data_IF_378056056218
#
_entry.id   IF_378056056218
#
_cell.length_a   1.000
_cell.length_b   1.000
_cell.length_c   1.000
_cell.angle_alpha   90.00
_cell.angle_beta   90.00
_cell.angle_gamma   90.00
#
_symmetry.space_group_name_H-M   'P 1'
#
loop_
_entity.id
_entity.type
_entity.pdbx_description
1 polymer ?
#
# COMPACT_ATOMS: atom_id res chain seq x y z
N UNK A 1 11.96 -2.65 13.86
CA UNK A 1 13.24 -1.62 14.09
C UNK A 1 12.88 -0.30 13.71
N UNK A 2 13.14 0.43 14.89
CA UNK A 2 12.70 2.24 14.08
C UNK A 2 13.95 2.08 13.30
N UNK A 3 13.21 3.25 12.17
CA UNK A 3 13.91 4.05 10.76
C UNK A 3 15.31 4.74 11.69
N UNK A 4 16.11 5.14 10.80
CA UNK A 4 17.25 5.76 11.31
C UNK A 4 17.49 6.66 10.56
N UNK A 5 17.88 8.15 11.36
CA UNK A 5 18.19 9.19 10.00
C UNK A 5 19.78 9.58 10.01
N UNK A 6 20.04 9.70 8.86
CA UNK A 6 21.67 9.28 9.19
C UNK A 6 22.40 10.24 8.20
N UNK A 7 23.51 11.02 7.74
CA UNK A 7 24.40 11.94 7.43
C UNK A 7 25.64 11.36 6.32
N UNK A 8 25.26 11.42 5.41
CA UNK A 8 26.50 10.61 4.63
C UNK A 8 27.17 12.01 3.66
N UNK A 9 28.34 12.05 2.54
CA UNK A 9 29.03 12.62 1.60
C UNK A 9 27.86 12.45 0.47
N UNK A 10 27.60 13.75 0.18
CA UNK A 10 26.44 13.94 -1.08
C UNK A 10 27.16 13.14 -2.18
N UNK A 11 28.70 12.97 -2.38
CA UNK A 11 29.20 12.00 -3.74
C UNK A 11 28.95 10.71 -3.05
N UNK A 12 28.69 10.15 -2.21
CA UNK A 12 28.28 8.42 -1.89
C UNK A 12 27.02 8.38 -2.41
N UNK A 13 26.08 9.01 -1.98
CA UNK A 13 24.37 9.32 -2.23
C UNK A 13 24.26 9.48 -3.82
N UNK A 14 24.98 10.51 -4.24
CA UNK A 14 24.76 10.33 -5.59
C UNK A 14 25.12 9.33 -6.40
N UNK A 15 26.33 8.44 -6.06
CA UNK A 15 26.86 7.82 -6.63
C UNK A 15 25.72 6.34 -6.11
N UNK A 16 25.19 5.86 -5.49
CA UNK A 16 24.40 5.14 -5.41
C UNK A 16 23.15 5.30 -6.13
N UNK A 17 22.66 6.35 -6.48
CA UNK A 17 21.63 6.61 -7.40
C UNK A 17 21.62 6.47 -8.89
N UNK A 18 23.45 6.83 -9.10
CA UNK A 18 23.83 6.74 -10.37
C UNK A 18 23.66 5.12 -10.61
N UNK A 19 24.17 4.06 -9.47
CA UNK A 19 23.99 2.94 -9.89
C UNK A 19 23.04 2.11 -9.35
N UNK A 20 21.78 2.63 -9.35
CA UNK A 20 20.79 2.45 -9.58
C UNK A 20 19.71 2.91 -10.38
N UNK A 21 20.31 3.80 -11.70
CA UNK A 21 19.53 4.33 -12.25
C UNK A 21 18.85 5.36 -12.41
N UNK A 22 18.64 5.65 -11.26
CA UNK A 22 17.55 7.05 -10.75
C UNK A 22 18.03 8.07 -10.84
N UNK A 23 16.65 9.35 -10.78
CA UNK A 23 16.61 10.92 -11.07
C UNK A 23 17.24 11.44 -9.36
N UNK A 24 17.62 12.43 -9.55
CA UNK A 24 17.86 13.22 -8.76
C UNK A 24 17.79 14.36 -8.95
N UNK A 25 16.82 15.10 -8.22
CA UNK A 25 16.28 16.77 -8.37
C UNK A 25 16.56 17.58 -7.33
N UNK A 26 17.20 18.59 -7.51
CA UNK A 26 17.29 19.75 -6.44
C UNK A 26 16.37 20.97 -6.85
N UNK A 27 16.30 21.12 -4.88
CA UNK A 27 15.15 22.71 -4.94
C UNK A 27 15.93 23.33 -4.16
N UNK A 28 16.10 25.05 -4.73
CA UNK A 28 17.05 25.69 -4.46
C UNK A 28 16.08 26.86 -3.01
N UNK A 29 16.14 26.55 -1.83
CA UNK A 29 15.23 27.39 -0.88
C UNK A 29 15.83 28.92 -0.80
N UNK A 30 15.10 29.73 -0.51
CA UNK A 30 14.94 31.30 -0.91
C UNK A 30 15.26 31.44 0.76
N UNK A 31 16.42 31.05 1.59
CA UNK A 31 16.76 31.03 2.72
C UNK A 31 17.16 32.01 3.02
N UNK A 32 17.46 33.19 4.10
CA UNK A 32 18.14 33.56 4.67
C UNK A 32 19.61 33.11 5.33
N UNK A 33 20.41 33.26 5.44
CA UNK A 33 21.78 33.22 6.41
C UNK A 33 21.05 32.79 7.79
N UNK A 34 20.42 33.31 8.83
CA UNK A 34 20.15 33.25 9.94
C UNK A 34 19.09 31.46 9.68
N UNK A 35 18.29 31.70 8.82
CA UNK A 35 17.24 30.24 8.40
C UNK A 35 18.19 29.27 8.06
N UNK A 36 18.99 29.03 7.38
CA UNK A 36 20.11 27.95 6.89
C UNK A 36 20.85 27.53 7.84
N UNK A 37 20.99 28.60 8.71
CA UNK A 37 22.45 28.25 10.38
C UNK A 37 21.42 27.56 11.05
N UNK A 38 20.20 28.09 10.97
CA UNK A 38 19.27 27.14 12.04
C UNK A 38 18.99 25.94 11.40
N UNK A 39 18.19 26.00 10.00
CA UNK A 39 18.31 24.24 9.29
C UNK A 39 19.14 23.68 9.93
N UNK A 40 21.33 23.46 9.15
CA UNK A 40 22.01 22.99 9.88
C UNK A 40 21.84 22.70 11.09
N UNK A 41 21.53 23.03 12.43
CA UNK A 41 21.59 23.02 13.43
C UNK A 41 20.58 22.14 13.96
N UNK A 42 19.57 22.16 13.33
CA UNK A 42 18.54 21.38 13.54
C UNK A 42 18.78 19.92 12.76
N UNK A 43 19.33 19.87 11.70
CA UNK A 43 19.66 18.93 10.94
C UNK A 43 20.79 17.95 11.68
N UNK A 44 21.46 18.63 12.03
CA UNK A 44 22.59 17.85 13.05
C UNK A 44 22.25 17.86 14.31
N UNK A 45 21.16 18.50 15.26
CA UNK A 45 20.67 17.70 16.06
C UNK A 45 19.93 16.41 15.89
N UNK A 46 19.10 16.38 14.92
CA UNK A 46 18.60 15.15 14.46
C UNK A 46 18.99 13.80 13.82
N UNK A 47 20.05 13.84 13.61
CA UNK A 47 21.35 12.79 13.73
C UNK A 47 22.03 12.38 14.65
N UNK A 48 21.58 13.22 15.90
CA UNK A 48 22.38 12.60 17.10
C UNK A 48 21.48 11.45 17.42
N UNK A 49 22.69 10.26 18.25
CA UNK A 49 22.00 8.59 18.64
C UNK A 49 20.46 8.80 19.26
N UNK A 50 20.48 9.82 20.22
CA UNK A 50 19.02 9.91 20.80
C UNK A 50 17.91 10.39 19.88
N UNK A 51 18.24 10.87 19.18
CA UNK A 51 17.38 11.68 17.84
C UNK A 51 17.31 11.19 16.76
N UNK A 52 17.76 9.96 16.10
CA UNK A 52 17.90 9.95 15.00
C UNK A 52 16.95 8.79 14.81
N UNK A 53 16.46 7.73 15.72
CA UNK A 53 15.45 7.09 15.39
C UNK A 53 14.09 7.53 15.77
N UNK A 54 13.18 6.98 15.07
CA UNK A 54 11.68 7.01 14.97
C UNK A 54 10.81 6.09 14.03
N UNK A 55 9.34 5.97 14.60
CA UNK A 55 8.98 4.87 14.18
C UNK A 55 8.03 5.25 12.84
N UNK A 56 8.63 4.38 11.64
CA UNK A 56 8.26 4.67 10.54
C UNK A 56 6.86 4.34 10.24
N UNK A 57 5.86 5.85 9.62
CA UNK A 57 4.80 5.29 8.93
C UNK A 57 4.41 6.12 8.02
N UNK A 58 4.18 5.33 6.63
CA UNK A 58 4.64 5.32 5.17
C UNK A 58 3.62 6.70 4.86
N UNK A 59 2.61 7.29 5.71
CA UNK A 59 1.36 7.97 4.95
C UNK A 59 2.25 9.31 5.60
N UNK A 60 2.27 8.83 7.17
CA UNK A 60 2.12 10.25 7.63
C UNK A 60 3.77 10.76 8.88
N UNK A 61 4.53 9.70 9.33
CA UNK A 61 6.03 9.93 9.52
C UNK A 61 6.97 9.52 8.56
N UNK A 62 7.27 10.04 7.23
CA UNK A 62 8.04 9.46 6.38
C UNK A 62 9.17 10.51 6.50
N UNK A 63 10.10 10.34 5.47
CA UNK A 63 10.93 11.03 5.18
C UNK A 63 10.71 12.40 4.30
N UNK A 64 9.78 12.59 3.59
CA UNK A 64 8.92 13.52 2.71
C UNK A 64 8.73 14.01 3.70
N UNK A 65 7.75 13.62 4.81
CA UNK A 65 6.48 14.61 5.72
C UNK A 65 7.57 15.63 7.04
N UNK A 66 8.72 14.45 7.32
CA UNK A 66 9.56 15.10 8.43
C UNK A 66 10.43 16.23 7.41
N UNK A 67 10.40 16.59 6.08
CA UNK A 67 11.43 17.11 5.36
C UNK A 67 10.45 18.56 5.69
N UNK A 68 8.91 18.37 5.75
CA UNK A 68 8.04 19.85 5.84
C UNK A 68 8.43 20.24 7.21
N UNK A 69 8.05 19.53 7.95
CA UNK A 69 8.72 19.46 9.61
C UNK A 69 9.69 20.31 10.01
N UNK A 70 10.52 20.03 9.47
CA UNK A 70 12.32 20.56 9.49
C UNK A 70 12.47 21.80 9.16
N UNK A 71 11.92 21.92 8.08
CA UNK A 71 12.10 23.27 7.31
C UNK A 71 11.38 24.02 7.46
N UNK A 72 9.88 24.17 8.04
CA UNK A 72 9.15 24.93 8.66
C UNK A 72 9.56 25.45 10.18
N UNK A 73 9.94 24.50 10.96
CA UNK A 73 10.62 24.83 12.44
C UNK A 73 11.89 25.86 11.87
N UNK A 74 12.53 25.46 10.83
CA UNK A 74 13.43 26.42 10.48
C UNK A 74 13.29 27.98 10.15
N UNK A 75 12.04 27.80 9.53
CA UNK A 75 11.70 29.15 9.66
C UNK A 75 10.80 30.41 10.65
N UNK A 76 10.63 29.15 11.63
CA UNK A 76 9.94 29.61 12.99
C UNK A 76 8.17 29.64 12.33
N UNK A 77 7.84 28.58 11.60
CA UNK A 77 6.68 28.04 11.44
C UNK A 77 5.83 29.12 10.48
N UNK A 78 6.34 30.04 9.54
CA UNK A 78 5.96 31.09 8.98
C UNK A 78 5.67 30.59 7.38
N UNK A 79 5.79 29.67 6.87
CA UNK A 79 5.58 29.08 5.65
C UNK A 79 4.53 28.72 5.72
N UNK A 80 3.63 29.43 4.49
CA UNK A 80 2.69 29.32 4.25
C UNK A 80 2.69 28.33 3.27
N UNK A 81 2.22 26.56 3.46
CA UNK A 81 2.17 25.73 3.16
C UNK A 81 0.55 26.12 2.18
N UNK A 82 0.96 27.28 1.12
CA UNK A 82 -0.06 26.77 0.02
C UNK A 82 -0.90 25.72 -0.11
N UNK A 83 -2.24 25.78 -0.24
CA UNK A 83 -2.85 24.43 -0.33
C UNK A 83 -3.09 23.93 -1.23
N UNK A 84 -2.19 22.92 -2.11
CA UNK A 84 -1.69 22.60 -3.29
C UNK A 84 -2.97 22.03 -3.64
N UNK A 85 -4.00 22.24 -4.50
CA UNK A 85 -4.97 22.10 -5.38
C UNK A 85 -4.58 20.54 -5.60
N UNK A 86 -3.36 20.17 -5.65
CA UNK A 86 -3.08 18.97 -5.72
C UNK A 86 -3.61 17.31 -4.97
N UNK A 87 -4.50 17.79 -4.20
CA UNK A 87 -5.28 16.62 -3.00
C UNK A 87 -6.55 16.66 -3.66
N UNK A 88 -6.88 17.23 -4.91
CA UNK A 88 -8.01 17.03 -5.49
C UNK A 88 -9.16 15.54 -5.62
N UNK A 89 -9.63 15.00 -4.38
CA UNK A 89 -10.33 13.77 -5.00
C UNK A 89 -9.71 12.64 -4.79
N UNK A 90 -8.69 12.35 -4.54
CA UNK A 90 -7.75 11.59 -4.44
C UNK A 90 -7.39 10.61 -3.02
N UNK A 91 -7.08 9.38 -3.18
CA UNK A 91 -6.80 9.06 -1.73
C UNK A 91 -5.60 8.23 -1.47
N UNK A 92 -4.86 7.54 -0.58
CA UNK A 92 -3.54 7.62 -0.82
C UNK A 92 -3.47 6.33 -1.43
N UNK A 93 -4.54 5.29 -1.95
CA UNK A 93 -4.50 3.85 -2.71
C UNK A 93 -4.42 4.60 -4.06
N UNK A 94 -4.74 5.54 -4.78
CA UNK A 94 -4.94 6.04 -5.57
C UNK A 94 -3.72 6.97 -6.35
N UNK A 95 -2.85 7.83 -5.35
CA UNK A 95 -1.63 8.22 -5.55
C UNK A 95 -0.18 7.08 -5.88
N UNK A 96 -0.64 6.26 -4.46
CA UNK A 96 0.28 4.98 -4.83
C UNK A 96 0.13 3.88 -6.02
N UNK A 97 -1.02 4.12 -6.56
CA UNK A 97 -1.41 3.01 -7.54
C UNK A 97 -0.77 3.72 -9.09
N UNK A 98 -0.37 4.92 -9.40
CA UNK A 98 0.38 5.95 -10.26
C UNK A 98 1.66 5.16 -10.48
N UNK A 99 2.65 4.54 -9.44
CA UNK A 99 3.64 3.78 -9.26
C UNK A 99 3.83 2.66 -9.64
N UNK A 100 2.59 2.42 -9.10
CA UNK A 100 2.60 0.57 -9.49
C UNK A 100 2.17 0.23 -10.70
N UNK A 101 1.59 1.19 -11.75
CA UNK A 101 1.01 0.68 -13.06
C UNK A 101 1.90 -0.49 -13.67
N UNK A 102 3.26 -0.89 -13.57
CA UNK A 102 4.43 -1.68 -14.55
C UNK A 102 4.75 -2.80 -13.20
N UNK A 103 3.81 -2.70 -12.39
CA UNK A 103 4.21 -3.33 -11.31
C UNK A 103 2.81 -4.45 -10.23
N UNK A 104 2.01 -4.56 -11.77
CA UNK A 104 0.66 -5.64 -11.37
C UNK A 104 0.96 -6.54 -10.13
N UNK A 105 1.97 -7.06 -9.53
CA UNK A 105 2.38 -8.12 -8.96
C UNK A 105 2.26 -7.45 -6.77
N UNK A 106 2.99 -6.04 -7.29
CA UNK A 106 3.55 -4.95 -6.10
C UNK A 106 2.00 -4.58 -6.16
N UNK A 107 1.19 -4.20 -6.74
CA UNK A 107 0.25 -3.42 -7.02
C UNK A 107 -0.94 -4.61 -6.21
N UNK A 108 -1.03 -5.23 -7.26
CA UNK A 108 -2.15 -6.42 -6.15
C UNK A 108 -1.86 -6.65 -4.95
N UNK A 109 -0.18 -7.05 -4.39
CA UNK A 109 0.41 -7.12 -2.74
C UNK A 109 -0.07 -6.10 -2.05
N UNK A 110 -0.01 -5.08 -2.24
CA UNK A 110 -0.35 -3.70 -1.52
C UNK A 110 -1.63 -3.27 -1.34
N UNK A 111 -2.41 -3.70 -2.56
CA UNK A 111 -3.40 -3.18 -2.49
C UNK A 111 -4.43 -5.08 -1.29
N UNK A 112 -3.39 -5.61 -1.23
CA UNK A 112 -4.16 -7.19 -0.14
C UNK A 112 -3.92 -6.69 1.46
N UNK A 113 -2.44 -6.10 1.02
CA UNK A 113 -2.09 -5.32 2.71
C UNK A 113 -3.19 -3.90 3.17
N UNK A 114 -2.88 -3.28 2.25
CA UNK A 114 -3.49 -1.35 2.81
C UNK A 114 -5.38 -1.82 2.87
N UNK A 115 -5.64 -1.47 4.32
CA UNK A 115 -7.11 -1.55 4.56
C UNK A 115 -7.63 0.09 4.47
N UNK A 116 -8.62 0.13 4.82
CA UNK A 116 -9.66 1.34 5.01
C UNK A 116 -8.75 2.74 5.19
N UNK A 117 -8.11 2.74 6.02
CA UNK A 117 -7.04 4.03 6.25
C UNK A 117 -6.52 4.85 5.24
N UNK A 118 -6.57 3.92 3.88
CA UNK A 118 -6.20 4.32 2.61
C UNK A 118 -6.97 4.75 1.66
N UNK A 119 -8.37 4.74 2.41
CA UNK A 119 -9.54 5.24 1.06
C UNK A 119 -10.29 5.93 1.68
N UNK A 120 -9.88 7.05 1.97
CA UNK A 120 -10.70 8.58 1.97
C UNK A 120 -9.84 9.61 1.35
N UNK A 121 -10.94 10.48 0.60
CA UNK A 121 -10.41 11.77 -0.31
C UNK A 121 -8.65 12.36 1.10
N UNK A 122 -8.07 12.47 0.14
CA UNK A 122 -7.18 13.08 1.16
C UNK A 122 -7.01 14.54 1.56
N UNK A 123 -6.94 14.70 2.60
CA UNK A 123 -6.85 16.06 3.46
C UNK A 123 -5.37 17.30 2.91
N UNK A 124 -5.66 17.81 2.80
CA UNK A 124 -4.15 19.39 2.42
C UNK A 124 -3.21 18.86 3.18
N UNK A 125 -2.48 18.46 2.26
CA UNK A 125 -1.10 18.47 2.92
C UNK A 125 -0.63 17.23 2.73
N UNK A 126 -2.01 16.28 3.53
CA UNK A 126 -1.33 14.63 3.22
C UNK A 126 -0.56 14.02 1.87
N UNK A 127 -0.52 14.46 1.04
CA UNK A 127 0.16 14.06 -0.46
C UNK A 127 1.55 14.43 -0.40
N UNK A 128 2.29 15.16 0.76
CA UNK A 128 3.31 15.25 1.02
C UNK A 128 4.04 14.28 1.55
N UNK A 129 3.26 12.62 1.68
CA UNK A 129 4.09 11.46 1.66
C UNK A 129 4.89 10.81 0.33
N UNK A 130 4.51 11.46 -0.70
CA UNK A 130 5.12 11.15 -1.94
C UNK A 130 5.89 12.00 -2.30
N UNK A 131 7.39 11.70 -3.10
CA UNK A 131 8.54 12.91 -3.43
C UNK A 131 8.14 13.89 -4.06
N UNK A 132 7.04 13.48 -5.48
CA UNK A 132 6.95 14.21 -6.40
C UNK A 132 5.80 15.42 -5.87
N UNK A 133 5.16 14.84 -4.97
CA UNK A 133 4.14 15.55 -4.69
C UNK A 133 4.78 16.65 -3.48
N UNK A 134 5.54 16.41 -2.67
CA UNK A 134 6.43 17.36 -1.79
C UNK A 134 7.29 18.15 -2.51
N UNK A 135 8.16 17.37 -3.56
CA UNK A 135 8.46 18.67 -4.74
C UNK A 135 7.57 19.81 -5.55
N UNK A 136 6.38 19.24 -5.25
CA UNK A 136 5.19 20.26 -5.60
C UNK A 136 4.74 21.22 -4.98
N UNK A 137 4.48 20.51 -3.74
CA UNK A 137 4.27 21.40 -1.95
C UNK A 137 4.92 22.82 -2.56
N UNK A 138 6.73 22.15 -1.58
CA UNK A 138 7.44 23.28 -1.89
C UNK A 138 7.49 24.46 -3.05
N UNK A 139 7.53 23.81 -4.05
CA UNK A 139 7.47 25.07 -5.53
C UNK A 139 6.28 26.06 -4.92
N UNK A 140 5.18 25.57 -4.98
CA UNK A 140 4.10 26.35 -4.62
C UNK A 140 3.97 27.66 -3.19
N UNK A 141 5.06 26.74 -1.97
CA UNK A 141 4.64 27.78 -0.63
C UNK A 141 5.24 28.42 -1.01
N UNK A 142 5.06 29.69 0.13
CA UNK A 142 5.65 31.27 0.07
C UNK A 142 5.93 31.24 1.70
N UNK A 143 7.07 31.79 1.87
CA UNK A 143 7.77 32.73 2.41
C UNK A 143 7.65 33.88 2.97
N UNK A 144 6.84 34.57 4.08
CA UNK A 144 7.10 35.65 4.47
C UNK A 144 6.56 36.54 2.87
N UNK A 145 5.29 35.76 2.22
CA UNK A 145 5.26 36.70 0.56
C UNK A 145 5.94 36.34 0.01
N UNK A 146 6.87 35.87 -0.52
CA UNK A 146 8.20 35.27 -1.09
C UNK A 146 7.80 34.12 -1.36
N UNK A 147 7.86 33.63 -2.66
CA UNK A 147 8.38 31.86 -3.16
C UNK A 147 9.39 31.38 -2.31
N UNK A 148 9.23 30.00 -2.05
CA UNK A 148 9.70 29.54 -0.96
C UNK A 148 11.53 28.57 -1.54
N UNK A 149 11.08 28.47 -2.80
CA UNK A 149 12.05 27.99 -3.84
C UNK A 149 12.12 29.00 -5.06
N UNK A 150 13.20 28.90 -4.92
CA UNK A 150 14.25 30.16 -5.56
C UNK A 150 14.42 29.35 -6.88
N UNK A 151 15.15 28.18 -6.99
CA UNK A 151 15.60 28.05 -8.30
C UNK A 151 15.13 26.32 -8.10
N UNK A 152 15.33 25.59 -9.40
CA UNK A 152 15.02 24.08 -9.60
C UNK A 152 15.81 23.50 -10.46
N UNK A 153 16.85 22.44 -10.26
CA UNK A 153 17.57 21.76 -11.41
C UNK A 153 17.76 20.16 -11.02
N UNK A 154 17.50 19.66 -12.40
CA UNK A 154 18.31 18.51 -12.60
C UNK A 154 19.67 17.59 -12.10
N UNK A 155 19.72 17.42 -11.36
CA UNK A 155 21.49 17.11 -10.57
C UNK A 155 21.95 15.62 -11.42
N UNK A 156 20.78 14.82 -11.66
CA UNK A 156 21.12 13.64 -12.17
C UNK A 156 19.79 12.88 -13.01
N UNK A 157 20.17 12.72 -14.64
CA UNK A 157 19.00 12.47 -15.11
C UNK A 157 18.23 11.08 -14.56
N UNK A 158 17.10 11.01 -14.89
CA UNK A 158 16.65 9.62 -14.88
C UNK A 158 17.00 8.75 -16.62
N UNK A 159 17.17 7.65 -16.36
CA UNK A 159 17.30 6.62 -17.33
C UNK A 159 16.14 6.25 -17.94
N UNK A 160 15.72 6.77 -19.11
CA UNK A 160 14.59 6.67 -19.32
C UNK A 160 14.68 4.75 -19.69
N UNK A 161 13.48 4.17 -19.00
CA UNK A 161 13.47 2.30 -18.92
C UNK A 161 12.17 2.67 -19.87
N UNK A 162 12.26 1.59 -21.18
CA UNK A 162 11.67 1.61 -21.94
C UNK A 162 9.84 1.25 -21.21
N UNK A 163 9.26 1.63 -21.06
CA UNK A 163 7.65 1.28 -20.92
C UNK A 163 7.11 0.46 -21.49
N UNK A 164 7.13 -0.75 -21.23
CA UNK A 164 6.32 -1.35 -22.00
C UNK A 164 4.92 -1.41 -22.00
N UNK A 165 4.56 -1.10 -23.12
CA UNK A 165 2.84 -0.32 -22.76
C UNK A 165 2.27 -1.76 -23.37
N UNK A 166 2.16 -2.79 -22.64
CA UNK A 166 1.67 -3.93 -22.64
C UNK A 166 -0.22 -3.50 -22.09
N UNK A 167 -0.61 -3.77 -23.61
CA UNK A 167 -2.80 -3.46 -22.85
C UNK A 167 -2.96 -4.40 -21.96
N UNK A 168 -2.54 -5.14 -21.42
CA UNK A 168 -2.97 -6.61 -20.75
C UNK A 168 -2.46 -6.47 -19.25
N UNK A 169 -3.64 -6.31 -18.56
CA UNK A 169 -2.75 -7.08 -16.80
C UNK A 169 -2.55 -8.44 -17.13
N UNK A 170 -1.52 -8.72 -16.94
CA UNK A 170 -0.98 -9.58 -16.44
C UNK A 170 -0.98 -10.52 -15.30
N UNK A 171 -0.86 -9.86 -14.41
CA UNK A 171 -1.13 -10.18 -13.24
C UNK A 171 -3.37 -10.47 -12.68
N UNK A 172 -3.73 -9.88 -13.42
CA UNK A 172 -5.37 -10.47 -13.76
C UNK A 172 -5.26 -11.33 -14.41
N UNK A 173 -5.07 -11.22 -15.86
CA UNK A 173 -4.94 -12.48 -16.68
C UNK A 173 -4.59 -13.87 -16.08
N UNK A 174 -3.78 -13.97 -15.37
CA UNK A 174 -2.97 -15.08 -14.98
C UNK A 174 -3.68 -15.38 -13.77
N UNK A 175 -4.61 -14.75 -12.90
CA UNK A 175 -5.74 -15.10 -11.68
C UNK A 175 -6.49 -16.19 -12.06
N UNK A 176 -7.09 -15.07 -13.69
CA UNK A 176 -8.35 -15.70 -14.34
C UNK A 176 -8.09 -17.45 -14.88
N UNK A 177 -7.19 -17.25 -15.67
CA UNK A 177 -6.81 -18.41 -15.96
C UNK A 177 -6.70 -19.73 -14.47
N UNK A 178 -5.68 -19.20 -14.00
CA UNK A 178 -5.68 -20.26 -12.37
C UNK A 178 -6.91 -20.91 -12.24
N UNK A 179 -7.79 -19.72 -12.24
CA UNK A 179 -9.16 -19.93 -11.08
C UNK A 179 -9.79 -20.70 -12.17
N UNK A 180 -10.19 -20.06 -13.38
CA UNK A 180 -10.75 -20.89 -14.48
C UNK A 180 -10.52 -22.29 -14.39
N UNK A 181 -9.10 -22.85 -14.39
CA UNK A 181 -8.59 -24.19 -14.38
C UNK A 181 -9.10 -24.92 -13.34
N UNK A 182 -8.93 -24.33 -11.93
CA UNK A 182 -9.58 -25.07 -10.83
C UNK A 182 -10.53 -24.95 -10.77
N UNK A 183 -11.63 -24.24 -10.95
CA UNK A 183 -13.26 -24.51 -11.39
C UNK A 183 -13.61 -25.14 -12.19
N UNK A 184 -12.54 -25.58 -13.22
CA UNK A 184 -12.87 -27.12 -14.21
C UNK A 184 -12.52 -28.21 -13.16
N UNK A 185 -11.59 -28.00 -12.70
CA UNK A 185 -11.30 -28.99 -11.90
C UNK A 185 -11.99 -29.32 -11.04
N UNK A 186 -12.60 -28.18 -9.72
CA UNK A 186 -13.60 -29.08 -9.36
C UNK A 186 -15.07 -29.28 -9.50
N UNK A 187 -15.44 -28.86 -10.68
CA UNK A 187 -16.85 -29.04 -11.66
C UNK A 187 -16.55 -30.94 -12.07
N UNK A 188 -15.42 -30.81 -12.80
CA UNK A 188 -15.39 -32.12 -13.51
C UNK A 188 -15.33 -33.17 -13.11
N UNK A 189 -14.52 -32.94 -11.77
CA UNK A 189 -13.58 -34.15 -10.77
C UNK A 189 -14.79 -34.77 -9.56
N UNK A 190 -15.64 -35.77 -10.49
CA UNK A 190 -16.42 -36.40 -9.60
C UNK A 190 -16.55 -36.93 -8.49
N UNK A 191 -14.82 -37.15 -8.41
CA UNK A 191 -14.68 -38.10 -7.06
C UNK A 191 -15.12 -37.16 -6.07
N UNK A 192 -15.56 -37.91 -4.95
CA UNK A 192 -16.06 -37.65 -3.67
C UNK A 192 -14.77 -36.79 -2.95
N UNK A 193 -13.94 -37.73 -2.45
CA UNK A 193 -12.79 -37.53 -1.55
C UNK A 193 -11.78 -36.33 -1.93
N UNK A 194 -11.20 -36.28 -2.87
CA UNK A 194 -10.16 -35.26 -4.03
C UNK A 194 -11.10 -34.38 -4.19
N UNK A 195 -12.23 -34.26 -4.59
CA UNK A 195 -13.12 -33.12 -4.80
C UNK A 195 -12.92 -31.98 -3.14
N UNK A 196 -13.24 -32.44 -2.42
CA UNK A 196 -13.20 -32.43 -0.56
C UNK A 196 -11.52 -32.41 -0.31
N UNK A 197 -11.01 -32.56 -0.78
CA UNK A 197 -9.18 -32.33 -0.29
C UNK A 197 -9.17 -31.43 -0.80
N UNK A 198 -8.82 -31.20 -2.50
CA UNK A 198 -8.79 -29.63 -3.09
C UNK A 198 -9.79 -28.51 -2.43
N UNK A 199 -11.23 -28.54 -2.04
CA UNK A 199 -12.04 -27.15 -1.53
C UNK A 199 -10.99 -27.51 -0.35
N UNK A 200 -10.46 -28.14 0.28
CA UNK A 200 -10.00 -27.47 1.88
C UNK A 200 -8.53 -26.81 1.87
N UNK A 201 -8.00 -27.51 0.71
CA UNK A 201 -6.57 -26.57 0.58
C UNK A 201 -6.59 -25.56 -0.19
N UNK A 202 -7.60 -25.18 -1.03
CA UNK A 202 -8.01 -23.87 -1.53
C UNK A 202 -8.49 -22.97 -0.23
N UNK A 203 -9.06 -23.88 0.86
CA UNK A 203 -9.71 -22.38 2.13
C UNK A 203 -8.77 -22.41 3.22
N UNK A 204 -7.58 -23.58 3.36
CA UNK A 204 -6.24 -23.82 4.19
C UNK A 204 -5.75 -22.16 3.40
N UNK A 205 -5.29 -22.52 1.62
CA UNK A 205 -4.48 -21.56 1.05
C UNK A 205 -5.26 -19.96 1.53
N UNK A 206 -6.48 -19.48 1.79
CA UNK A 206 -7.11 -18.55 1.34
C UNK A 206 -6.77 -18.33 3.14
N UNK A 207 -7.02 -19.16 3.88
CA UNK A 207 -6.77 -18.78 6.00
C UNK A 207 -5.43 -18.43 5.83
N UNK A 208 -4.78 -18.78 4.99
CA UNK A 208 -3.22 -17.97 5.37
C UNK A 208 -3.29 -16.88 4.62
N UNK A 209 -3.63 -16.16 3.58
CA UNK A 209 -4.20 -14.87 3.39
C UNK A 209 -4.52 -14.40 4.72
N UNK A 210 -5.73 -15.17 5.16
CA UNK A 210 -6.73 -14.14 5.86
C UNK A 210 -5.94 -14.19 7.69
N UNK A 211 -5.12 -15.06 7.40
CA UNK A 211 -3.84 -14.86 9.22
C UNK A 211 -2.95 -13.66 8.92
N UNK A 212 -2.71 -13.50 7.92
CA UNK A 212 -1.55 -12.87 7.18
C UNK A 212 -1.93 -11.14 7.63
N UNK A 213 -3.62 -11.12 6.77
CA UNK A 213 -4.06 -9.78 6.79
C UNK A 213 -4.22 -9.27 8.26
N UNK A 214 -4.95 -10.36 9.20
CA UNK A 214 -5.31 -10.66 10.18
C UNK A 214 -4.20 -9.90 11.20
N UNK A 215 -2.86 -10.54 11.26
CA UNK A 215 -1.87 -10.28 11.48
C UNK A 215 -1.01 -9.04 11.39
N UNK A 216 -1.38 -8.40 10.11
CA UNK A 216 -0.78 -6.89 10.18
C UNK A 216 -1.75 -5.88 11.04
N UNK A 217 -3.34 -6.20 10.72
CA UNK A 217 -3.87 -5.28 11.38
C UNK A 217 -3.56 -5.61 12.97
N UNK A 218 -3.96 -6.29 13.53
CA UNK A 218 -3.48 -6.57 14.90
C UNK A 218 -2.36 -6.80 15.73
N UNK A 219 -1.36 -7.51 14.91
CA UNK A 219 -0.40 -7.60 15.43
C UNK A 219 0.75 -6.78 15.65
N UNK A 220 0.41 -5.71 14.45
CA UNK A 220 1.67 -4.70 14.02
C UNK A 220 1.45 -3.47 13.93
N UNK A 221 2.15 -2.50 13.93
CA UNK A 221 2.13 -1.30 14.28
C UNK A 221 1.71 -0.78 12.37
N UNK A 222 1.12 -1.39 12.30
CA UNK A 222 1.04 -0.52 10.70
C UNK A 222 -0.47 0.01 10.55
N UNK A 223 -0.71 0.60 11.02
CA UNK A 223 -1.95 1.40 11.15
C UNK A 223 -2.85 1.70 9.45
N UNK A 224 -1.93 2.10 8.79
CA UNK A 224 -2.64 1.57 7.32
C UNK A 224 -3.16 0.54 6.81
N UNK A 225 -3.03 -0.70 7.64
CA UNK A 225 -3.56 -2.12 7.15
C UNK A 225 -4.89 -2.52 8.32
N UNK A 226 -5.20 -0.92 8.91
CA UNK A 226 -6.16 -1.46 9.61
C UNK A 226 -7.28 -1.92 9.16
N UNK A 227 -8.70 -2.05 9.28
CA UNK A 227 -10.01 -2.49 8.90
C UNK A 227 -10.01 -2.81 7.89
N UNK A 228 -8.99 -4.12 7.16
CA UNK A 228 -9.03 -4.45 5.92
C UNK A 228 -10.20 -5.11 5.33
N UNK A 229 -11.15 -4.63 4.52
CA UNK A 229 -12.43 -5.55 4.34
C UNK A 229 -11.81 -7.15 3.23
N UNK A 230 -11.09 -6.83 2.92
CA UNK A 230 -10.43 -8.00 2.41
C UNK A 230 -10.29 -9.08 3.09
N UNK A 231 -10.33 -9.23 4.61
CA UNK A 231 -10.64 -10.25 5.90
C UNK A 231 -11.98 -11.13 5.49
N UNK A 232 -12.81 -10.16 4.65
CA UNK A 232 -14.08 -10.40 4.53
C UNK A 232 -14.31 -12.40 3.60
N UNK A 233 -13.70 -12.08 2.67
CA UNK A 233 -13.21 -13.67 1.86
C UNK A 233 -12.12 -14.08 1.99
N UNK A 234 -11.39 -13.68 2.72
CA UNK A 234 -10.08 -14.63 3.56
C UNK A 234 -9.83 -14.48 4.71
N UNK A 235 -10.95 -15.06 5.17
CA UNK A 235 -11.06 -15.27 6.56
C UNK A 235 -10.16 -16.19 7.30
N UNK A 236 -8.98 -15.73 8.25
CA UNK A 236 -7.71 -16.69 9.03
C UNK A 236 -9.31 -17.66 9.67
N UNK A 237 -10.14 -17.88 9.74
CA UNK A 237 -10.90 -19.33 9.88
C UNK A 237 -10.99 -20.21 9.23
N UNK A 238 -10.50 -19.80 7.69
CA UNK A 238 -10.50 -20.98 6.64
C UNK A 238 -9.23 -21.46 6.81
N UNK A 239 -8.23 -21.41 7.90
CA UNK A 239 -7.01 -22.67 8.12
C UNK A 239 -7.41 -24.02 9.25
N UNK A 240 -8.40 -23.45 9.89
CA UNK A 240 -9.03 -24.40 11.08
C UNK A 240 -10.32 -25.03 10.00
N UNK A 241 -11.00 -24.34 9.79
CA UNK A 241 -13.07 -25.21 8.95
C UNK A 241 -13.12 -26.34 8.70
N UNK A 242 -12.02 -26.17 7.36
CA UNK A 242 -11.77 -27.59 7.01
C UNK A 242 -11.22 -28.49 7.69
N UNK A 243 -10.54 -28.55 8.95
CA UNK A 243 -10.29 -29.62 9.49
C UNK A 243 -10.66 -30.27 11.32
N UNK A 244 -11.52 -29.21 11.15
CA UNK A 244 -12.68 -29.36 12.77
C UNK A 244 -13.51 -30.03 12.20
N UNK A 245 -14.20 -31.01 13.16
CA UNK A 245 -15.47 -31.77 12.93
C UNK A 245 -16.34 -31.01 13.07
N UNK A 246 -16.72 -30.08 14.62
CA UNK A 246 -17.95 -29.52 15.23
C UNK A 246 -18.08 -28.34 14.68
N UNK A 247 -19.30 -27.74 14.33
CA UNK A 247 -20.10 -26.59 13.49
C UNK A 247 -19.36 -26.33 12.57
N UNK A 248 -18.77 -27.11 11.70
CA UNK A 248 -17.83 -26.06 10.53
C UNK A 248 -19.06 -26.51 9.05
N UNK A 249 -19.90 -27.26 9.00
CA UNK A 249 -20.81 -26.68 8.29
C UNK A 249 -21.84 -24.91 8.27
N UNK A 250 -22.05 -24.79 9.51
CA UNK A 250 -22.74 -23.94 9.88
C UNK A 250 -21.89 -22.57 9.85
N UNK A 251 -20.41 -23.16 10.07
CA UNK A 251 -19.32 -21.86 9.48
C UNK A 251 -18.87 -21.58 8.55
N UNK A 252 -18.50 -22.79 7.58
CA UNK A 252 -18.38 -22.71 6.17
C UNK A 252 -19.55 -21.54 5.70
N UNK A 253 -21.21 -21.92 5.70
CA UNK A 253 -22.19 -21.54 5.41
C UNK A 253 -22.40 -19.83 6.00
N UNK A 254 -21.97 -19.81 6.78
CA UNK A 254 -22.04 -18.38 7.90
C UNK A 254 -20.45 -17.48 6.55
N UNK A 255 -19.40 -17.98 6.37
CA UNK A 255 -18.69 -17.59 5.40
C UNK A 255 -18.83 -17.10 3.97
N UNK A 256 -19.95 -18.47 3.23
CA UNK A 256 -20.19 -18.28 2.03
C UNK A 256 -21.14 -17.15 2.00
N UNK A 257 -21.93 -16.76 3.23
CA UNK A 257 -23.08 -15.67 2.95
C UNK A 257 -22.20 -14.55 3.35
N UNK A 258 -21.21 -14.78 3.98
CA UNK A 258 -20.45 -13.09 3.96
C UNK A 258 -19.05 -12.73 2.74
N UNK A 259 -19.19 -14.01 1.93
CA UNK A 259 -18.56 -13.44 0.53
C UNK A 259 -19.40 -13.41 -0.11
N UNK A 260 -20.56 -13.67 -0.24
CA UNK A 260 -21.79 -13.11 -1.21
C UNK A 260 -21.73 -11.99 -1.11
N UNK A 261 -22.36 -11.58 0.16
CA UNK A 261 -22.36 -9.86 0.48
C UNK A 261 -21.50 -9.21 0.37
N UNK A 262 -20.00 -9.65 0.38
CA UNK A 262 -19.17 -8.46 -0.24
C UNK A 262 -19.42 -8.93 -1.52
N UNK A 263 -19.03 -9.75 -2.31
CA UNK A 263 -19.56 -9.82 -3.96
C UNK A 263 -20.73 -8.98 -4.34
N UNK A 264 -21.84 -8.84 -3.71
CA UNK A 264 -22.76 -7.80 -3.93
C UNK A 264 -22.79 -6.46 -3.33
N UNK A 265 -21.68 -6.37 -2.53
CA UNK A 265 -21.67 -4.81 -1.99
C UNK A 265 -20.17 -4.28 -2.69
N UNK A 266 -19.57 -5.20 -3.48
CA UNK A 266 -17.79 -4.54 -4.11
C UNK A 266 -18.14 -3.43 -4.30
N UNK A 267 -19.11 -2.52 -4.93
CA UNK A 267 -19.10 -1.05 -5.63
C UNK A 267 -18.68 0.20 -4.37
N UNK A 268 -19.85 -0.45 -3.09
CA UNK A 268 -20.26 0.54 -1.80
C UNK A 268 -19.30 0.07 -0.85
N UNK A 269 -18.40 -0.90 -1.41
CA UNK A 269 -17.29 -1.06 -0.15
C UNK A 269 -16.33 0.30 0.64
N UNK A 270 -15.90 0.41 1.35
CA UNK A 270 -15.13 1.67 1.81
C UNK A 270 -14.13 1.49 1.59
N UNK A 271 -13.42 0.41 1.24
CA UNK A 271 -12.31 0.16 0.50
C UNK A 271 -12.54 -0.14 -0.71
N UNK A 272 -11.42 -0.24 -1.64
CA UNK A 272 -11.60 -0.55 -2.51
C UNK A 272 -10.67 -1.99 -3.10
N UNK A 273 -11.43 -2.83 -3.20
CA UNK A 273 -10.76 -4.17 -3.28
C UNK A 273 -9.93 -4.63 -4.61
N UNK A 274 -9.17 -4.73 -5.02
CA UNK A 274 -8.37 -5.16 -5.99
C UNK A 274 -8.86 -6.04 -7.27
N UNK A 275 -10.17 -5.52 -8.31
CA UNK A 275 -10.71 -6.53 -9.14
C UNK A 275 -9.70 -8.15 -9.51
N UNK A 276 -8.82 -7.96 -9.51
CA UNK A 276 -8.02 -9.27 -10.02
C UNK A 276 -8.32 -10.57 -8.78
N UNK A 277 -8.79 -10.14 -8.05
CA UNK A 277 -8.86 -10.99 -7.02
C UNK A 277 -10.50 -11.71 -6.89
N UNK A 278 -11.16 -10.77 -8.17
CA UNK A 278 -12.45 -11.35 -8.40
C UNK A 278 -12.83 -12.57 -8.34
N UNK A 279 -11.86 -13.47 -9.49
CA UNK A 279 -11.68 -14.80 -9.57
C UNK A 279 -11.48 -15.85 -8.63
N UNK A 280 -10.24 -15.13 -7.76
CA UNK A 280 -10.34 -16.15 -6.77
C UNK A 280 -11.28 -16.20 -5.58
N UNK A 281 -11.45 -15.14 -5.33
CA UNK A 281 -13.03 -14.99 -4.28
C UNK A 281 -14.16 -15.93 -4.60
N UNK A 282 -14.12 -16.08 -6.48
CA UNK A 282 -15.64 -16.91 -6.61
C UNK A 282 -14.64 -18.47 -6.69
N UNK A 283 -13.62 -18.37 -6.50
CA UNK A 283 -12.95 -20.02 -6.60
C UNK A 283 -13.20 -20.52 -5.32
N UNK A 284 -12.94 -19.69 -3.92
CA UNK A 284 -13.52 -19.69 -2.27
C UNK A 284 -14.32 -20.10 -2.18
N UNK A 285 -15.44 -19.33 -2.62
CA UNK A 285 -16.74 -19.53 -2.31
C UNK A 285 -17.20 -20.60 -2.84
N UNK A 286 -16.97 -20.86 -3.86
CA UNK A 286 -17.64 -22.22 -4.89
C UNK A 286 -16.58 -23.69 -3.66
N UNK A 287 -15.55 -23.68 -3.42
CA UNK A 287 -14.62 -24.22 -2.79
C UNK A 287 -15.53 -24.86 -1.50
N UNK A 288 -15.67 -23.49 -0.47
CA UNK A 288 -16.75 -23.85 0.63
C UNK A 288 -17.68 -24.81 0.29
N UNK A 289 -18.66 -24.20 -0.37
CA UNK A 289 -20.05 -24.81 -0.95
C UNK A 289 -19.70 -26.19 -1.74
N UNK A 290 -18.70 -26.71 -2.58
CA UNK A 290 -18.56 -28.26 -2.42
C UNK A 290 -18.18 -28.46 -0.91
N UNK A 291 -17.42 -28.00 -0.35
CA UNK A 291 -16.87 -28.81 0.98
C UNK A 291 -18.00 -29.42 1.84
N UNK A 292 -18.96 -27.75 1.83
CA UNK A 292 -20.31 -28.35 2.84
C UNK A 292 -20.70 -29.46 2.06
N UNK A 293 -21.35 -29.29 0.76
CA UNK A 293 -22.26 -30.63 0.00
C UNK A 293 -21.89 -31.91 0.11
N UNK A 294 -20.04 -32.11 0.45
CA UNK A 294 -19.44 -32.89 0.70
C UNK A 294 -18.77 -33.35 2.42
N UNK A 295 -19.35 -32.68 3.15
CA UNK A 295 -18.85 -33.32 4.13
C UNK A 295 -19.71 -34.34 5.45
N UNK A 296 -20.88 -34.56 4.25
CA UNK A 296 -21.55 -35.78 5.01
C UNK A 296 -21.63 -37.33 3.87
N UNK A 297 -21.13 -36.71 2.97
CA UNK A 297 -20.48 -37.96 2.07
C UNK A 297 -18.99 -38.81 2.34
#
# INVERSE_FOLDING_TARGET
>A
LPYKVDKEKFGYFQYGYIVEQRQIWAQKLNFTELQKEKLIALLETNVLPENAQYKYDFFYDNCATRLIDIVDEATGNTIDWKTTESGNGHTFREMIGVYLTQMQWSDLGIDLALGMPCDYELKEGEQAFLPDSLKSIFQQAMLNGNTLVADGFEVLPAEKKKVNNKLVDETSSVLWIISIVLLAVLIFYRRKTQSRILSAVILFINGLLGALIFFLWFCTDHSATAGNLNILWASPLNLILPFIKFSRKIWLQIYSGIVVITLMSWTFLAQDLNESLLPVILVSLYSALIYIRRIDE
#
